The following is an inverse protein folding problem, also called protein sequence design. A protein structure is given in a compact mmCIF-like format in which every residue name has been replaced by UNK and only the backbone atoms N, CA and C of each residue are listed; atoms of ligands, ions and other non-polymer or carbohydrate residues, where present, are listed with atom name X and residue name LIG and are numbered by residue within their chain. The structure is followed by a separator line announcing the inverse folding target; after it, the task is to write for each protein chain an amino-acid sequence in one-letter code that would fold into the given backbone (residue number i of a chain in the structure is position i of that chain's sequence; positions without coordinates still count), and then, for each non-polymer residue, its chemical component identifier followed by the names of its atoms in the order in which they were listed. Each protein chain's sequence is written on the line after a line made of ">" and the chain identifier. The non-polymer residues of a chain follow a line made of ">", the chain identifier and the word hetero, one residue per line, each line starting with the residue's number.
data_IF_443016735245
#
_entry.id   IF_443016735245
#
_cell.length_a   1.000
_cell.length_b   1.000
_cell.length_c   1.000
_cell.angle_alpha   90.00
_cell.angle_beta   90.00
_cell.angle_gamma   90.00
#
_symmetry.space_group_name_H-M   'P 1'
#
loop_
_entity.id
_entity.type
_entity.pdbx_description
1 polymer ?
#
# COMPACT_ATOMS: atom_id res chain seq x y z
N UNK A 1 2.95 -78.32 -14.12
CA UNK A 1 3.57 -78.93 -15.31
C UNK A 1 3.88 -77.97 -16.09
N UNK A 2 5.29 -77.70 -15.98
CA UNK A 2 6.52 -77.47 -16.84
C UNK A 2 6.56 -75.75 -16.76
N UNK A 3 7.09 -75.19 -16.32
CA UNK A 3 8.71 -74.91 -16.54
C UNK A 3 9.12 -74.42 -18.16
N UNK A 4 9.78 -73.25 -18.30
CA UNK A 4 10.70 -73.08 -18.62
C UNK A 4 11.12 -71.59 -19.24
N UNK A 5 12.42 -71.02 -18.65
CA UNK A 5 13.59 -70.48 -18.74
C UNK A 5 13.21 -68.93 -19.49
N UNK A 6 13.85 -68.05 -19.23
CA UNK A 6 14.58 -67.34 -19.16
C UNK A 6 15.32 -66.99 -20.42
N UNK A 7 15.59 -65.41 -20.29
CA UNK A 7 16.32 -64.56 -21.00
C UNK A 7 16.77 -63.22 -20.55
N UNK A 8 17.60 -62.90 -19.81
CA UNK A 8 18.32 -61.62 -19.92
C UNK A 8 18.61 -60.68 -20.75
N UNK A 9 18.38 -59.80 -21.03
CA UNK A 9 18.53 -58.68 -22.02
C UNK A 9 19.03 -57.19 -21.57
N UNK A 10 20.43 -57.22 -21.03
CA UNK A 10 20.69 -55.73 -20.36
C UNK A 10 20.40 -55.20 -21.33
N UNK A 11 19.58 -54.19 -21.34
CA UNK A 11 19.36 -52.83 -22.01
C UNK A 11 19.28 -51.56 -21.29
N UNK A 12 20.93 -51.12 -21.13
CA UNK A 12 21.61 -50.22 -20.61
C UNK A 12 20.67 -49.01 -21.23
N UNK A 13 20.05 -48.19 -20.60
CA UNK A 13 19.46 -46.81 -21.08
C UNK A 13 20.45 -45.78 -20.11
N UNK A 14 21.71 -45.03 -20.90
CA UNK A 14 21.75 -43.89 -20.68
C UNK A 14 20.92 -42.99 -20.65
N UNK A 15 20.42 -42.55 -19.77
CA UNK A 15 19.56 -41.51 -18.66
C UNK A 15 20.35 -40.12 -19.02
N UNK A 16 20.42 -39.80 -20.50
CA UNK A 16 20.64 -38.45 -20.09
C UNK A 16 20.14 -37.32 -19.19
N UNK A 17 20.58 -36.97 -18.05
CA UNK A 17 20.25 -35.80 -17.25
C UNK A 17 20.45 -34.88 -17.85
N UNK A 18 19.50 -34.50 -18.82
CA UNK A 18 19.15 -33.16 -19.56
C UNK A 18 18.83 -32.31 -18.22
N UNK A 19 19.59 -31.31 -17.53
CA UNK A 19 19.00 -30.57 -16.61
C UNK A 19 18.33 -29.61 -16.68
N UNK A 20 16.66 -29.63 -16.90
CA UNK A 20 15.84 -28.41 -16.65
C UNK A 20 16.97 -27.64 -15.38
N UNK A 21 17.02 -26.47 -15.88
CA UNK A 21 17.50 -25.21 -15.06
C UNK A 21 16.15 -24.82 -15.00
N UNK A 22 15.70 -24.69 -13.72
CA UNK A 22 15.00 -24.57 -12.63
C UNK A 22 15.31 -22.39 -13.09
N UNK A 23 14.62 -21.93 -13.99
CA UNK A 23 15.00 -20.82 -13.64
C UNK A 23 14.23 -20.31 -12.73
N UNK A 24 15.10 -20.45 -11.34
CA UNK A 24 14.84 -19.29 -10.35
C UNK A 24 15.30 -18.04 -10.49
N UNK A 25 13.99 -16.91 -10.99
CA UNK A 25 13.71 -16.25 -11.26
C UNK A 25 14.57 -15.15 -10.10
N UNK A 26 15.60 -15.08 -9.76
CA UNK A 26 16.43 -14.38 -8.74
C UNK A 26 16.13 -13.12 -9.39
N UNK A 27 15.34 -12.59 -8.82
CA UNK A 27 15.44 -10.77 -9.60
C UNK A 27 16.61 -10.59 -8.06
N UNK A 28 17.73 -9.99 -9.33
CA UNK A 28 18.45 -9.37 -9.20
C UNK A 28 17.94 -8.27 -8.42
N UNK A 29 18.26 -8.03 -7.54
CA UNK A 29 18.35 -6.58 -7.17
C UNK A 29 19.20 -5.73 -7.65
N UNK A 30 18.35 -4.56 -8.77
CA UNK A 30 18.88 -3.99 -9.02
C UNK A 30 19.26 -2.93 -8.13
N UNK A 31 21.06 -2.80 -8.23
CA UNK A 31 21.72 -2.13 -7.22
C UNK A 31 21.36 -1.01 -7.42
N UNK A 32 21.32 -0.37 -8.42
CA UNK A 32 20.90 1.36 -8.70
C UNK A 32 19.40 1.94 -8.92
N UNK A 33 18.70 1.30 -8.00
CA UNK A 33 17.28 1.87 -8.05
C UNK A 33 16.74 1.39 -6.48
N UNK A 34 16.21 2.18 -5.91
CA UNK A 34 15.62 2.82 -5.43
C UNK A 34 13.74 2.39 -4.92
N UNK A 35 13.34 1.58 -4.78
CA UNK A 35 11.69 1.28 -4.91
C UNK A 35 11.07 1.43 -3.80
N UNK A 36 10.37 2.37 -3.86
CA UNK A 36 9.33 3.06 -3.44
C UNK A 36 8.20 2.48 -2.86
N UNK A 37 7.13 2.19 -2.17
CA UNK A 37 5.98 1.59 -1.73
C UNK A 37 4.94 2.99 -1.47
N UNK A 38 3.61 3.37 -2.28
CA UNK A 38 2.64 4.20 -2.46
C UNK A 38 1.60 3.82 -2.79
N UNK A 39 0.60 4.11 -2.21
CA UNK A 39 -1.19 4.05 -2.47
C UNK A 39 -1.31 4.83 -3.59
N UNK A 40 -0.56 5.61 -3.78
CA UNK A 40 -1.07 6.79 -5.22
C UNK A 40 -2.64 6.80 -4.88
N UNK A 41 -3.23 7.23 -4.10
CA UNK A 41 -4.82 7.64 -3.63
C UNK A 41 -5.10 8.35 -2.61
N UNK A 42 -3.86 9.13 -2.14
CA UNK A 42 -3.98 9.87 -0.86
C UNK A 42 -3.34 11.43 -1.14
N UNK A 43 -4.15 12.13 -2.11
CA UNK A 43 -3.77 13.77 -2.38
C UNK A 43 -3.44 14.50 -1.13
N UNK A 44 -3.05 15.09 -0.77
CA UNK A 44 -2.01 16.16 -2.05
C UNK A 44 -0.32 14.92 -1.90
N UNK A 45 -0.62 14.03 -1.00
CA UNK A 45 0.45 13.15 -0.16
C UNK A 45 1.05 12.70 -1.60
N UNK A 46 0.19 11.71 -1.82
CA UNK A 46 0.65 10.37 -3.28
C UNK A 46 -0.61 10.18 -3.76
N UNK A 47 -0.21 10.59 -5.11
CA UNK A 47 -2.10 10.37 -5.98
C UNK A 47 -1.47 9.99 -7.14
N UNK A 48 -2.39 9.10 -7.99
CA UNK A 48 -2.35 8.91 -9.55
C UNK A 48 -2.58 9.57 -10.61
N UNK A 49 -2.32 10.70 -11.64
CA UNK A 49 -2.02 10.77 -12.54
C UNK A 49 -2.09 10.16 -14.20
N UNK A 50 -3.45 10.59 -15.05
CA UNK A 50 -2.72 10.54 -16.45
C UNK A 50 -1.74 11.14 -16.93
N UNK A 51 -1.40 12.29 -16.41
CA UNK A 51 -0.56 13.65 -17.30
C UNK A 51 1.01 13.85 -16.69
N UNK A 52 1.76 13.56 -17.26
CA UNK A 52 2.96 13.84 -16.96
C UNK A 52 2.96 15.21 -16.61
N UNK A 53 3.33 15.83 -15.12
CA UNK A 53 4.50 16.88 -14.79
C UNK A 53 6.06 16.93 -14.64
N UNK A 54 6.39 18.21 -14.15
CA UNK A 54 7.91 18.35 -13.87
C UNK A 54 7.84 17.59 -12.55
N UNK A 55 6.81 17.51 -11.60
CA UNK A 55 7.22 16.94 -10.53
C UNK A 55 7.08 15.31 -10.06
N UNK A 56 6.27 14.75 -11.63
CA UNK A 56 5.39 13.38 -11.57
C UNK A 56 6.62 12.05 -11.79
N UNK A 57 6.68 11.03 -11.06
CA UNK A 57 7.31 9.50 -11.62
C UNK A 57 6.46 8.73 -12.37
N UNK A 58 6.89 8.09 -13.19
CA UNK A 58 6.25 7.33 -14.46
C UNK A 58 5.93 6.07 -13.30
N UNK A 59 4.71 5.56 -13.12
CA UNK A 59 3.91 4.16 -12.47
C UNK A 59 3.83 3.58 -13.42
N UNK A 60 4.95 2.29 -13.95
CA UNK A 60 5.17 0.96 -15.00
C UNK A 60 4.77 1.59 -15.96
N UNK A 61 3.40 0.65 -16.75
CA UNK A 61 3.14 1.05 -18.09
C UNK A 61 1.88 2.13 -17.97
N UNK A 62 1.00 2.50 -16.95
CA UNK A 62 0.00 3.64 -17.23
C UNK A 62 0.37 4.62 -16.19
N UNK A 63 -0.23 6.03 -16.48
CA UNK A 63 0.34 6.87 -15.44
C UNK A 63 1.71 7.34 -14.48
N UNK A 64 1.18 8.12 -13.69
CA UNK A 64 2.27 9.14 -13.20
C UNK A 64 1.88 8.75 -11.69
N UNK A 65 2.81 8.73 -10.94
CA UNK A 65 3.04 9.30 -9.49
C UNK A 65 3.01 11.15 -9.18
N UNK A 66 2.10 11.86 -8.47
CA UNK A 66 2.34 12.80 -8.00
C UNK A 66 2.26 13.61 -6.80
N UNK A 67 2.76 14.10 -5.94
CA UNK A 67 2.56 14.87 -4.52
C UNK A 67 3.73 15.19 -3.67
N UNK A 68 3.88 14.95 -2.42
CA UNK A 68 4.66 15.71 -1.82
C UNK A 68 5.34 14.25 -1.32
N UNK A 69 5.10 13.10 -1.43
CA UNK A 69 5.96 11.97 -0.49
C UNK A 69 6.45 11.53 -2.03
N UNK A 70 6.44 11.70 -2.99
CA UNK A 70 6.74 11.42 -4.39
C UNK A 70 8.17 12.69 -4.35
N UNK A 71 8.14 13.69 -3.78
CA UNK A 71 9.55 14.75 -3.89
C UNK A 71 10.04 14.18 -3.00
N UNK A 72 9.64 13.53 -1.71
CA UNK A 72 10.54 13.35 -0.52
C UNK A 72 11.07 11.95 -1.12
N UNK A 73 10.81 11.15 -1.62
CA UNK A 73 11.07 10.24 -2.58
C UNK A 73 12.19 10.47 -3.79
N UNK A 74 11.91 11.42 -4.44
CA UNK A 74 12.97 11.82 -5.25
C UNK A 74 14.40 12.06 -4.67
N UNK A 75 14.06 13.25 -3.46
CA UNK A 75 15.34 14.01 -2.93
C UNK A 75 16.16 12.78 -2.32
N UNK A 76 15.21 11.85 -1.57
CA UNK A 76 15.85 10.28 -0.55
C UNK A 76 17.40 9.77 -1.92
N UNK A 77 16.08 9.31 -3.27
CA UNK A 77 16.79 8.30 -4.40
C UNK A 77 18.31 9.43 -4.87
N UNK A 78 18.34 10.49 -5.03
CA UNK A 78 19.01 11.52 -5.07
C UNK A 78 20.21 11.30 -3.84
N UNK A 79 19.89 11.28 -3.12
CA UNK A 79 21.14 11.48 -2.36
C UNK A 79 22.04 10.12 -2.04
N UNK A 80 20.77 8.93 -2.29
CA UNK A 80 21.17 7.63 -2.66
C UNK A 80 22.20 7.48 -3.95
N UNK A 81 22.15 8.29 -4.69
CA UNK A 81 22.74 7.69 -6.37
C UNK A 81 22.14 7.10 -6.80
N UNK A 82 20.52 6.58 -6.64
CA UNK A 82 19.75 5.94 -7.25
C UNK A 82 19.00 6.11 -7.81
N UNK A 83 18.10 5.49 -9.06
CA UNK A 83 17.22 5.73 -9.53
C UNK A 83 15.68 5.50 -8.81
N UNK A 84 14.69 5.86 -8.46
CA UNK A 84 13.82 5.82 -8.35
C UNK A 84 12.58 5.44 -9.15
N UNK A 85 11.98 3.99 -8.04
CA UNK A 85 11.13 3.71 -8.98
C UNK A 85 9.91 3.82 -8.24
N UNK A 86 9.00 4.47 -7.85
CA UNK A 86 7.08 4.01 -7.44
C UNK A 86 6.77 3.10 -7.56
N UNK A 87 6.43 1.79 -6.72
CA UNK A 87 5.58 0.64 -6.66
C UNK A 87 4.26 1.21 -6.09
N UNK A 88 3.21 1.09 -7.07
CA UNK A 88 1.58 1.26 -6.41
C UNK A 88 1.36 -0.13 -5.78
N UNK A 89 1.07 0.09 -4.04
CA UNK A 89 0.58 -0.92 -3.65
C UNK A 89 -0.33 -0.42 -3.07
N UNK A 90 -1.15 -1.11 -2.66
CA UNK A 90 -2.32 -0.94 -1.42
C UNK A 90 -2.54 -0.70 -0.38
N UNK A 91 -2.85 -0.04 0.49
CA UNK A 91 -2.49 0.66 2.00
C UNK A 91 -1.98 -0.36 2.85
N UNK A 92 -2.75 -1.88 2.72
CA UNK A 92 -2.57 -2.74 3.90
C UNK A 92 -1.16 -3.78 2.85
N UNK A 93 -1.33 -3.71 2.02
CA UNK A 93 -0.06 -4.25 1.23
C UNK A 93 1.10 -3.69 1.09
N UNK A 94 1.53 -2.69 2.06
CA UNK A 94 2.95 -1.67 2.11
C UNK A 94 3.85 -2.48 3.09
N UNK A 95 3.40 -2.73 4.32
CA UNK A 95 4.01 -2.97 4.86
C UNK A 95 4.14 -5.22 4.49
N UNK A 96 3.74 -5.76 4.45
CA UNK A 96 3.82 -6.71 3.54
C UNK A 96 4.79 -6.74 2.40
N UNK A 97 4.80 -5.90 1.71
CA UNK A 97 5.55 -5.72 0.56
C UNK A 97 7.28 -5.55 1.07
N UNK A 98 6.85 -4.31 2.40
CA UNK A 98 8.65 -4.15 2.37
C UNK A 98 9.10 -5.23 3.05
N UNK A 99 8.47 -6.09 4.13
CA UNK A 99 8.71 -7.30 4.37
C UNK A 99 9.48 -8.65 3.15
N UNK A 100 8.70 -8.22 2.24
CA UNK A 100 8.82 -9.27 1.05
C UNK A 100 9.93 -8.56 0.18
N UNK A 101 10.58 -8.13 0.71
CA UNK A 101 11.70 -7.29 0.09
C UNK A 101 11.87 -6.66 -1.52
N UNK A 102 9.91 -6.52 -1.73
CA UNK A 102 9.30 -5.92 -2.84
C UNK A 102 9.74 -4.56 -3.09
N UNK A 103 9.63 -3.70 -2.08
CA UNK A 103 9.98 -2.31 -1.98
C UNK A 103 11.35 -2.36 -0.83
N UNK A 104 12.07 -1.33 -1.52
CA UNK A 104 13.16 -1.01 0.00
C UNK A 104 12.80 0.23 1.24
N UNK A 105 11.73 1.14 1.02
CA UNK A 105 10.98 1.72 1.61
C UNK A 105 9.16 1.79 1.29
N UNK A 106 8.55 2.33 2.50
CA UNK A 106 7.67 3.32 2.21
C UNK A 106 7.53 4.38 2.52
N UNK A 107 7.17 5.36 1.58
CA UNK A 107 6.58 6.91 1.56
C UNK A 107 5.56 6.88 1.41
N UNK A 108 4.63 7.09 2.18
CA UNK A 108 2.91 7.23 1.74
C UNK A 108 2.23 7.91 2.94
N UNK A 109 2.57 8.68 3.71
CA UNK A 109 1.67 9.62 4.67
C UNK A 109 1.81 8.45 5.90
N UNK A 110 2.62 7.25 5.96
CA UNK A 110 2.42 6.56 7.07
C UNK A 110 2.45 6.80 8.54
N UNK A 111 1.93 6.75 9.29
CA UNK A 111 2.52 7.59 10.77
C UNK A 111 2.90 6.33 11.84
N UNK A 112 3.84 6.08 12.38
CA UNK A 112 4.88 5.47 13.37
C UNK A 112 3.94 5.06 14.35
N UNK A 113 3.30 3.62 14.67
CA UNK A 113 3.13 3.30 15.75
C UNK A 113 3.59 1.99 16.21
N UNK A 114 3.05 1.52 17.31
CA UNK A 114 3.42 -0.05 18.17
C UNK A 114 3.38 -0.99 17.33
N UNK A 115 1.91 -1.02 16.31
CA UNK A 115 1.57 -2.15 15.68
C UNK A 115 2.37 -1.99 14.39
N UNK A 116 2.54 -0.86 13.86
CA UNK A 116 3.67 -0.93 12.38
C UNK A 116 4.77 -1.15 12.48
N UNK A 117 5.53 -1.15 13.69
CA UNK A 117 7.13 -1.20 14.50
C UNK A 117 7.52 -2.60 14.87
N UNK A 118 6.60 -3.70 15.01
CA UNK A 118 6.72 -5.54 14.68
C UNK A 118 7.08 -5.75 13.44
N UNK A 119 6.51 -4.30 12.03
CA UNK A 119 6.65 -4.89 10.25
C UNK A 119 7.85 -4.26 9.87
N UNK A 120 8.15 -2.68 10.13
CA UNK A 120 9.06 -1.64 9.79
C UNK A 120 9.32 -0.71 10.37
N UNK A 121 11.28 -0.38 10.99
CA UNK A 121 11.35 0.60 11.00
C UNK A 121 11.24 2.02 10.46
N UNK A 122 11.40 2.91 11.52
CA UNK A 122 10.75 4.31 10.73
C UNK A 122 11.64 5.34 11.56
N UNK A 123 12.06 5.96 10.47
CA UNK A 123 12.79 7.25 10.13
C UNK A 123 11.97 8.30 10.92
N UNK A 124 13.13 9.47 11.43
CA UNK A 124 12.21 10.63 12.13
C UNK A 124 11.37 11.36 10.66
N UNK A 125 10.25 11.80 11.99
CA UNK A 125 9.11 12.13 10.57
C UNK A 125 9.43 13.41 9.67
N UNK A 126 9.16 13.18 8.47
CA UNK A 126 9.74 14.35 7.17
C UNK A 126 7.74 15.15 6.73
N UNK A 127 6.71 14.98 7.71
CA UNK A 127 5.77 15.28 8.15
C UNK A 127 5.32 15.56 9.43
N UNK A 128 4.54 16.98 9.73
CA UNK A 128 4.49 16.83 11.24
C UNK A 128 2.64 17.03 11.22
N UNK A 129 1.84 16.24 11.71
CA UNK A 129 0.01 16.19 11.67
C UNK A 129 -0.03 17.39 13.00
N UNK A 130 -0.85 17.86 12.97
CA UNK A 130 -1.71 18.29 14.64
C UNK A 130 -2.41 18.01 14.79
N UNK A 131 -2.94 16.21 14.46
CA UNK A 131 -4.04 15.52 15.15
C UNK A 131 -4.88 15.01 13.81
N UNK A 132 -5.91 14.17 14.51
CA UNK A 132 -7.12 13.43 13.20
C UNK A 132 -8.16 14.57 12.86
N UNK A 133 -8.53 14.79 12.00
CA UNK A 133 -9.96 15.57 11.91
C UNK A 133 -10.91 14.52 11.07
N UNK A 134 -12.40 15.05 11.51
CA UNK A 134 -13.56 14.56 10.77
C UNK A 134 -13.52 15.62 9.69
N UNK A 135 -13.85 14.88 8.48
CA UNK A 135 -14.21 15.69 7.38
C UNK A 135 -15.72 15.25 6.92
N UNK A 136 -16.43 16.44 6.74
CA UNK A 136 -18.23 15.89 6.87
C UNK A 136 -18.37 17.45 5.55
N UNK A 137 -19.67 16.78 5.01
CA UNK A 137 -19.96 17.51 3.83
C UNK A 137 -20.37 19.21 4.23
N UNK A 138 -20.00 20.01 3.37
CA UNK A 138 -19.83 21.80 3.69
C UNK A 138 -21.55 21.74 3.91
N UNK A 139 -22.59 21.43 3.41
CA UNK A 139 -23.80 21.87 3.37
C UNK A 139 -24.29 20.65 4.58
N UNK A 140 -24.15 19.74 5.04
CA UNK A 140 -24.57 19.28 6.50
C UNK A 140 -24.67 19.48 7.61
N UNK A 141 -25.52 19.24 8.57
CA UNK A 141 -25.48 19.41 9.86
C UNK A 141 -24.27 19.35 10.88
N UNK A 142 -23.21 18.33 9.96
CA UNK A 142 -22.14 17.97 10.90
C UNK A 142 -20.91 19.04 10.99
N UNK A 143 -21.38 19.93 9.70
CA UNK A 143 -20.53 21.22 9.43
C UNK A 143 -20.26 22.00 10.95
N UNK A 144 -21.17 22.06 11.94
CA UNK A 144 -21.52 22.80 12.63
C UNK A 144 -20.78 22.01 14.34
N UNK A 145 -20.52 20.79 14.00
CA UNK A 145 -20.44 19.99 14.86
C UNK A 145 -18.95 20.35 15.30
N UNK A 146 -18.78 20.59 16.78
CA UNK A 146 -17.63 20.85 17.87
C UNK A 146 -17.12 19.77 18.99
N UNK A 147 -17.78 18.67 19.00
CA UNK A 147 -17.20 17.77 18.96
C UNK A 147 -17.65 16.46 18.87
N UNK A 148 -16.57 15.72 18.61
CA UNK A 148 -16.65 14.03 18.40
C UNK A 148 -17.65 13.72 18.76
N UNK A 149 -18.42 13.62 19.85
CA UNK A 149 -19.42 12.81 20.02
C UNK A 149 -20.93 13.23 19.23
N UNK A 150 -20.67 14.52 18.73
CA UNK A 150 -21.95 14.48 18.16
C UNK A 150 -22.32 14.12 17.04
N UNK A 151 -21.29 13.06 16.61
CA UNK A 151 -21.48 11.48 15.39
C UNK A 151 -22.13 10.65 16.01
N UNK A 152 -22.90 11.22 17.29
CA UNK A 152 -23.47 9.87 17.79
C UNK A 152 -24.78 9.38 16.92
N UNK A 153 -24.84 8.10 16.66
CA UNK A 153 -26.30 7.30 16.08
C UNK A 153 -25.93 7.88 13.80
N UNK A 154 -24.65 8.95 13.73
CA UNK A 154 -24.00 9.22 12.77
C UNK A 154 -23.51 7.60 12.03
N UNK A 155 -23.55 8.06 10.35
CA UNK A 155 -22.94 6.90 10.09
C UNK A 155 -20.86 7.41 9.75
N UNK A 156 -19.79 6.65 10.19
CA UNK A 156 -18.61 7.25 9.90
C UNK A 156 -17.57 6.45 9.32
N UNK A 157 -17.26 6.51 8.39
CA UNK A 157 -16.24 5.14 7.89
C UNK A 157 -14.90 5.99 8.11
N UNK A 158 -13.45 4.69 8.18
CA UNK A 158 -12.44 4.85 8.35
C UNK A 158 -11.84 4.70 6.65
N UNK A 159 -10.37 4.52 6.46
CA UNK A 159 -9.86 3.57 6.08
C UNK A 159 -9.33 2.29 6.42
N UNK A 160 -9.81 1.63 5.13
CA UNK A 160 -9.15 0.15 6.12
C UNK A 160 -7.62 0.05 6.50
N UNK A 161 -7.50 -0.55 7.72
CA UNK A 161 -5.96 -0.70 8.46
C UNK A 161 -5.45 0.30 8.37
N UNK A 162 -6.13 1.31 9.02
CA UNK A 162 -5.72 2.33 10.02
C UNK A 162 -6.12 2.81 11.11
N UNK A 163 -5.35 3.36 11.80
CA UNK A 163 -5.32 4.20 13.29
C UNK A 163 -6.74 5.22 12.90
N UNK A 164 -7.01 5.99 11.85
CA UNK A 164 -8.23 6.30 11.92
C UNK A 164 -9.41 5.75 11.97
N UNK A 165 -9.60 4.74 11.19
CA UNK A 165 -10.73 3.72 11.26
C UNK A 165 -11.00 3.17 13.34
N UNK A 166 -9.59 2.83 13.52
CA UNK A 166 -9.67 1.85 14.85
C UNK A 166 -10.21 3.40 16.28
N UNK A 167 -9.86 4.75 15.25
CA UNK A 167 -10.72 5.50 16.58
C UNK A 167 -11.67 5.76 16.67
N UNK A 168 -12.64 5.77 15.42
CA UNK A 168 -13.96 6.10 15.22
C UNK A 168 -14.67 5.43 16.25
N UNK A 169 -14.79 4.20 17.32
CA UNK A 169 -15.35 3.67 17.92
C UNK A 169 -15.54 3.99 19.48
N UNK A 170 -14.94 5.57 19.73
CA UNK A 170 -14.74 6.57 20.76
C UNK A 170 -15.49 7.42 20.91
N UNK A 171 -16.40 7.00 19.33
CA UNK A 171 -17.27 8.09 19.58
C UNK A 171 -18.44 6.70 20.09
N UNK A 172 -19.44 7.35 20.75
CA UNK A 172 -20.15 6.35 21.72
C UNK A 172 -21.91 6.40 20.64
N UNK A 173 -21.76 5.14 20.38
CA UNK A 173 -23.33 5.12 19.38
C UNK A 173 -23.10 5.03 18.26
N UNK A 174 -22.20 5.12 17.57
CA UNK A 174 -21.53 5.81 15.79
C UNK A 174 -22.22 4.16 15.53
N UNK A 175 -22.36 4.47 14.27
CA UNK A 175 -22.58 3.70 12.95
C UNK A 175 -21.80 3.49 12.64
N UNK A 176 -20.29 2.70 12.72
CA UNK A 176 -18.97 2.12 12.47
C UNK A 176 -19.60 2.06 11.04
N UNK A 177 -19.30 2.25 9.91
CA UNK A 177 -19.76 1.87 8.44
C UNK A 177 -18.24 1.14 8.01
N UNK A 178 -18.73 -0.12 7.20
CA UNK A 178 -17.29 -1.12 6.76
C UNK A 178 -16.82 -0.53 6.42
N UNK A 179 -15.15 -0.07 6.83
CA UNK A 179 -13.79 0.63 6.21
C UNK A 179 -13.81 0.69 4.50
N UNK A 180 -13.68 1.25 4.13
CA UNK A 180 -13.09 1.92 2.53
C UNK A 180 -11.60 1.43 2.00
N UNK A 181 -11.18 1.12 1.41
CA UNK A 181 -9.83 0.72 0.63
C UNK A 181 -8.88 2.18 0.49
N UNK A 182 -9.99 3.53 -0.03
CA UNK A 182 -9.36 4.32 -0.95
C UNK A 182 -9.64 5.33 0.05
N UNK A 183 -9.42 6.67 0.39
CA UNK A 183 -9.46 8.29 0.28
C UNK A 183 -10.78 8.58 -0.58
N UNK A 184 -10.53 8.48 -2.36
CA UNK A 184 -11.41 8.72 -2.87
C UNK A 184 -12.76 7.87 -2.67
N UNK A 185 -12.39 6.75 -2.15
CA UNK A 185 -13.70 5.88 -1.85
C UNK A 185 -14.83 6.57 -0.55
N UNK A 186 -14.22 7.06 0.34
CA UNK A 186 -14.54 7.18 1.11
C UNK A 186 -15.17 8.43 0.85
N UNK A 187 -14.74 9.98 0.34
CA UNK A 187 -14.85 11.08 -0.11
C UNK A 187 -16.07 10.39 -0.96
N UNK A 188 -16.26 9.74 -2.22
CA UNK A 188 -17.40 9.58 -2.85
C UNK A 188 -18.61 8.92 -1.85
N UNK A 189 -18.48 8.46 -0.88
CA UNK A 189 -19.43 7.49 0.08
C UNK A 189 -20.01 8.83 0.29
N UNK A 190 -19.22 10.02 1.09
CA UNK A 190 -19.61 11.02 1.81
C UNK A 190 -20.20 11.79 1.19
N UNK A 191 -20.19 12.15 -0.24
CA UNK A 191 -20.73 12.69 -1.63
C UNK A 191 -22.14 12.73 -1.77
N UNK A 192 -22.27 11.01 -1.86
CA UNK A 192 -23.48 10.33 -2.22
C UNK A 192 -24.59 9.97 -0.85
N UNK A 193 -24.09 10.35 0.31
CA UNK A 193 -24.79 10.28 1.79
C UNK A 193 -24.78 9.46 2.30
N UNK A 194 -23.98 8.41 1.32
CA UNK A 194 -23.42 7.20 2.58
C UNK A 194 -23.19 6.70 3.88
N UNK A 195 -22.54 7.83 4.31
CA UNK A 195 -21.92 8.35 5.33
C UNK A 195 -21.91 10.17 6.02
N UNK A 196 -22.23 9.92 7.49
CA UNK A 196 -21.54 11.81 7.34
C UNK A 196 -20.58 11.99 8.07
N UNK A 197 -19.39 11.45 8.41
CA UNK A 197 -18.07 11.38 8.27
C UNK A 197 -16.99 10.87 7.90
N UNK A 198 -15.78 11.15 7.90
CA UNK A 198 -15.02 10.47 7.11
C UNK A 198 -13.07 10.82 7.94
#
# INVERSE_FOLDING_TARGET
>A
MNFKKLMASAMVCAFALTGCGSNTATTSEDKDTFVVGMECAYAPFNWQTSTKTDTSVKLGKSGYADGYDVQVAKKIAKKLGKKLVIKKTSWDGLIPALEGDEIDAIIAGMTKDKTREEGADFTTPYYDSKGMIMIVRKDGEEAGYTDIQQFTGKNVVGQKATNYDDVIDQIKGVNHVTPKATYPEMVLALQQHEVDGI
#
